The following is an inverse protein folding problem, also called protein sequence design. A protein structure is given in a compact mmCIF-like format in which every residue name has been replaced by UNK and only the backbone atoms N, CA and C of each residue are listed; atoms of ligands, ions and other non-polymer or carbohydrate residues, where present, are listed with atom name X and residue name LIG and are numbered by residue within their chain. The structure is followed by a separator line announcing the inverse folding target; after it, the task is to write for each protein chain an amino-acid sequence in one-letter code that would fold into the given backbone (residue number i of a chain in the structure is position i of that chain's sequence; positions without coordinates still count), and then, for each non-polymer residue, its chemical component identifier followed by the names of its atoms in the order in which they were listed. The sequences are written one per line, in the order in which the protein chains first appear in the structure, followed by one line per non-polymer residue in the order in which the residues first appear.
data_IF_693815817787
#
_entry.id   IF_693815817787
#
_cell.length_a   1.000
_cell.length_b   1.000
_cell.length_c   1.000
_cell.angle_alpha   90.00
_cell.angle_beta   90.00
_cell.angle_gamma   90.00
#
_symmetry.space_group_name_H-M   'P 1'
#
loop_
_entity.id
_entity.type
_entity.pdbx_description
1 polymer ?
#
# COMPACT_ATOMS: atom_id res chain seq x y z
N UNK A 1 4.57 -17.19 -1.21
CA UNK A 1 4.53 -15.90 -0.66
C UNK A 1 3.10 -15.81 -0.56
N UNK A 2 2.14 -15.65 0.28
CA UNK A 2 0.65 -15.26 0.56
C UNK A 2 -0.06 -14.08 0.40
N UNK A 3 -0.60 -13.65 -0.23
CA UNK A 3 -1.18 -12.71 -0.67
C UNK A 3 -1.18 -11.51 0.62
N UNK A 4 -1.20 -11.72 1.82
CA UNK A 4 -1.26 -11.10 2.87
C UNK A 4 -0.15 -10.72 3.21
N UNK A 5 1.33 -11.45 2.83
CA UNK A 5 2.43 -11.07 2.84
C UNK A 5 3.19 -10.35 1.83
N UNK A 6 2.62 -10.26 0.40
CA UNK A 6 2.37 -9.37 -0.52
C UNK A 6 2.05 -8.16 0.19
N UNK A 7 0.69 -7.80 0.27
CA UNK A 7 0.25 -6.63 0.82
C UNK A 7 1.25 -5.69 1.82
N UNK A 8 1.07 -6.96 2.78
CA UNK A 8 1.93 -6.36 4.00
C UNK A 8 3.50 -5.45 3.57
N UNK A 9 4.68 -6.25 2.59
CA UNK A 9 5.48 -5.73 2.23
C UNK A 9 5.37 -4.89 1.37
N UNK A 10 4.20 -4.42 0.25
CA UNK A 10 4.08 -3.59 -0.74
C UNK A 10 3.53 -2.25 0.56
N UNK A 11 2.49 -2.09 1.31
CA UNK A 11 2.19 -1.36 2.35
C UNK A 11 3.36 -1.00 3.41
N UNK A 12 4.80 -1.92 3.01
CA UNK A 12 5.82 -1.29 3.88
C UNK A 12 6.47 -0.39 3.38
N UNK A 13 6.49 -0.50 2.13
CA UNK A 13 7.29 0.07 0.63
C UNK A 13 6.73 1.56 0.24
N UNK A 14 5.88 1.57 0.54
CA UNK A 14 5.13 2.33 -0.06
C UNK A 14 4.67 3.42 1.27
N UNK A 15 4.92 3.31 2.54
CA UNK A 15 4.99 4.02 3.93
C UNK A 15 6.07 4.46 3.65
N UNK A 16 7.33 3.76 3.48
CA UNK A 16 8.98 4.41 2.85
C UNK A 16 8.79 5.50 1.93
N UNK A 17 8.03 5.18 0.82
CA UNK A 17 8.21 6.03 -0.26
C UNK A 17 7.77 7.79 0.12
N UNK A 18 6.01 7.13 1.07
CA UNK A 18 6.00 8.13 1.45
C UNK A 18 6.71 9.35 2.19
N UNK A 19 7.30 9.04 3.38
CA UNK A 19 8.28 9.39 4.23
C UNK A 19 9.13 10.26 3.70
N UNK A 20 9.78 9.38 2.44
CA UNK A 20 10.58 10.30 1.41
C UNK A 20 10.35 10.96 0.55
N UNK A 21 9.23 11.19 0.07
CA UNK A 21 8.37 12.12 -0.71
C UNK A 21 8.01 13.30 0.41
N UNK A 22 7.62 13.22 1.68
CA UNK A 22 7.64 14.31 2.52
C UNK A 22 8.82 14.90 3.10
N UNK A 23 10.34 14.14 2.76
CA UNK A 23 11.04 14.74 3.18
C UNK A 23 12.10 15.29 1.87
N UNK A 24 12.04 15.61 0.99
CA UNK A 24 12.27 15.71 0.32
C UNK A 24 11.31 16.49 -0.15
N UNK A 25 9.81 17.20 -0.43
CA UNK A 25 8.47 17.85 -0.37
C UNK A 25 8.34 17.89 -1.74
N UNK A 26 8.41 16.13 -2.02
CA UNK A 26 7.92 15.92 -3.66
C UNK A 26 6.49 15.51 -3.13
N UNK A 27 5.77 16.71 -3.70
CA UNK A 27 4.49 16.65 -3.11
C UNK A 27 3.45 16.02 -4.31
N UNK A 28 3.87 15.81 -5.61
CA UNK A 28 3.19 14.56 -6.90
C UNK A 28 3.26 13.41 -6.26
N UNK A 29 4.94 13.12 -5.53
CA UNK A 29 5.31 11.39 -5.45
C UNK A 29 4.19 11.22 -4.52
N UNK A 30 4.36 12.01 -3.49
CA UNK A 30 3.49 12.17 -2.13
C UNK A 30 1.89 11.80 -1.88
N UNK A 31 1.38 12.12 -3.13
CA UNK A 31 0.03 12.30 -3.55
C UNK A 31 0.04 10.80 -4.28
N UNK A 32 0.45 10.60 -5.30
CA UNK A 32 0.64 9.60 -5.99
C UNK A 32 0.97 8.14 -4.87
N UNK A 33 1.84 8.10 -3.80
CA UNK A 33 2.01 7.11 -2.81
C UNK A 33 0.79 7.31 -1.91
N UNK A 34 0.19 8.22 -1.49
CA UNK A 34 -0.85 8.25 -0.58
C UNK A 34 -1.84 7.31 -0.99
N UNK A 35 -2.45 7.69 -2.25
CA UNK A 35 -3.30 7.09 -3.44
C UNK A 35 -3.23 5.73 -3.32
N UNK A 36 -2.12 5.25 -3.54
CA UNK A 36 -1.60 3.60 -3.61
C UNK A 36 -1.96 2.82 -2.21
N UNK A 37 -1.30 3.67 -1.05
CA UNK A 37 -1.15 3.21 -0.14
C UNK A 37 -2.67 3.25 0.53
N UNK A 38 -3.24 3.67 -0.36
CA UNK A 38 -5.13 3.31 0.47
C UNK A 38 -5.64 2.40 0.12
N UNK A 39 -5.13 2.08 -1.19
CA UNK A 39 -5.45 0.79 -1.90
C UNK A 39 -5.09 0.04 -1.64
N UNK A 40 -3.29 -0.20 -1.42
CA UNK A 40 -3.16 -1.88 -0.40
C UNK A 40 -3.89 -1.71 0.77
N UNK A 41 -3.90 -0.59 1.67
CA UNK A 41 -4.57 -0.94 2.41
C UNK A 41 -6.43 -1.36 3.02
N UNK A 42 -7.04 -1.35 1.53
CA UNK A 42 -7.93 -1.43 1.52
C UNK A 42 -8.14 -2.85 0.91
N UNK A 43 -7.30 -3.06 -0.23
CA UNK A 43 -7.14 -4.73 -0.24
C UNK A 43 -7.10 -5.27 0.99
N UNK A 44 -5.79 -5.47 1.41
CA UNK A 44 -5.45 -6.40 2.85
C UNK A 44 -6.83 -6.19 3.77
N UNK A 45 -7.37 -5.21 4.06
CA UNK A 45 -8.76 -5.18 4.52
C UNK A 45 -9.44 -6.24 4.23
N UNK A 46 -10.15 -6.40 3.00
CA UNK A 46 -10.88 -7.30 2.34
C UNK A 46 -10.46 -9.12 2.53
N UNK A 47 -8.96 -8.66 2.20
CA UNK A 47 -8.32 -9.91 2.40
C UNK A 47 -8.69 -10.75 3.87
N UNK A 48 -8.67 -9.89 4.71
CA UNK A 48 -8.94 -10.37 5.85
C UNK A 48 -9.79 -10.69 6.33
N UNK A 49 -11.14 -9.93 5.48
CA UNK A 49 -12.82 -9.87 5.92
C UNK A 49 -12.77 -11.23 5.19
N UNK A 50 -11.90 -11.71 4.26
CA UNK A 50 -12.45 -13.00 3.11
C UNK A 50 -13.35 -13.03 2.13
N UNK A 51 -13.14 -11.50 2.10
CA UNK A 51 -13.94 -11.07 0.75
C UNK A 51 -13.15 -11.27 -0.76
N UNK A 52 -12.01 -11.52 -0.38
CA UNK A 52 -11.14 -11.58 -1.30
C UNK A 52 -9.82 -12.66 -1.10
N UNK A 53 -9.96 -13.90 -1.80
CA UNK A 53 -8.94 -14.78 -1.28
C UNK A 53 -7.76 -14.82 -2.69
N UNK A 54 -7.64 -14.27 -3.66
CA UNK A 54 -6.71 -13.91 -5.14
C UNK A 54 -6.89 -12.32 -5.19
N UNK A 55 -5.64 -12.12 -6.62
CA UNK A 55 -5.31 -10.96 -6.83
C UNK A 55 -5.36 -11.82 -8.56
N UNK A 56 -6.59 -11.35 -9.48
CA UNK A 56 -6.60 -12.08 -10.94
C UNK A 56 -5.70 -11.03 -11.85
#
# INVERSE_FOLDING_TARGET
MDLVSYLKDQISFLTEEFERAQKHKDVTMRYIVESRLDEAKKVLNAVKRGEIDRLD
#
